data_IF_111459289566
#
_entry.id   IF_111459289566
#
_cell.length_a   1.000
_cell.length_b   1.000
_cell.length_c   1.000
_cell.angle_alpha   90.00
_cell.angle_beta   90.00
_cell.angle_gamma   90.00
#
_symmetry.space_group_name_H-M   'P 1'
#
loop_
_entity.id
_entity.type
_entity.pdbx_description
1 polymer ?
#
# COMPACT_ATOMS: atom_id res chain seq x y z
N UNK A 1 27.00 -24.12 33.67
CA UNK A 1 27.17 -23.26 35.13
C UNK A 1 26.43 -22.13 33.96
N UNK A 2 25.35 -21.54 34.65
CA UNK A 2 24.80 -20.13 34.32
C UNK A 2 25.45 -19.53 34.97
N UNK A 3 25.68 -18.24 33.47
CA UNK A 3 25.77 -16.54 33.79
C UNK A 3 24.68 -15.93 33.96
N UNK A 4 24.85 -15.19 34.83
CA UNK A 4 23.68 -14.39 35.43
C UNK A 4 23.71 -13.09 34.60
N UNK A 5 22.33 -12.75 33.84
CA UNK A 5 22.02 -11.28 33.29
C UNK A 5 21.16 -10.37 34.35
N UNK A 6 21.93 -9.36 34.63
CA UNK A 6 21.31 -8.39 35.10
C UNK A 6 20.25 -8.05 33.87
N UNK A 7 18.88 -8.04 35.14
CA UNK A 7 17.69 -7.82 34.33
C UNK A 7 17.36 -6.48 34.73
N UNK A 8 18.16 -5.42 33.52
CA UNK A 8 17.27 -3.96 33.56
C UNK A 8 15.94 -4.01 33.35
N UNK A 9 14.86 -3.60 34.45
CA UNK A 9 13.77 -3.69 34.13
C UNK A 9 13.28 -3.44 32.78
N UNK A 10 12.79 -4.14 32.12
CA UNK A 10 11.69 -4.20 30.32
C UNK A 10 12.37 -4.36 29.33
N UNK A 11 14.25 -4.16 29.09
CA UNK A 11 14.71 -4.48 28.05
C UNK A 11 15.59 -6.25 28.43
N UNK A 12 15.28 -6.53 26.98
CA UNK A 12 16.28 -7.91 26.88
C UNK A 12 17.37 -7.81 25.93
N UNK A 13 18.21 -8.33 26.44
CA UNK A 13 19.64 -8.65 25.55
C UNK A 13 20.45 -9.94 25.75
N UNK A 14 20.60 -10.45 24.18
CA UNK A 14 21.10 -11.94 24.08
C UNK A 14 21.81 -11.49 22.80
N UNK A 15 22.82 -12.36 22.44
CA UNK A 15 23.48 -12.68 21.13
C UNK A 15 22.87 -13.63 20.02
N UNK A 16 23.34 -13.47 18.98
CA UNK A 16 22.34 -14.19 17.72
C UNK A 16 23.84 -14.16 16.67
N UNK A 17 23.60 -15.13 16.09
CA UNK A 17 24.70 -15.22 14.71
C UNK A 17 23.83 -15.02 13.48
N UNK A 18 22.67 -14.40 13.50
CA UNK A 18 22.21 -13.85 12.28
C UNK A 18 22.01 -12.06 12.41
N UNK A 19 22.49 -11.49 11.07
CA UNK A 19 23.06 -10.04 11.33
C UNK A 19 21.22 -9.31 10.87
N UNK A 20 21.52 -7.95 11.52
CA UNK A 20 19.97 -7.04 11.68
C UNK A 20 19.43 -7.47 10.27
N UNK A 21 18.14 -7.45 9.83
CA UNK A 21 17.68 -7.04 8.37
C UNK A 21 17.64 -6.24 7.90
N UNK A 22 17.31 -5.10 8.16
CA UNK A 22 17.12 -3.94 7.80
C UNK A 22 18.61 -2.79 7.50
N UNK A 23 19.30 -2.53 8.37
CA UNK A 23 20.71 -1.76 7.98
C UNK A 23 21.43 -2.36 8.99
N UNK A 24 23.18 -2.09 8.82
CA UNK A 24 24.15 -2.26 9.56
C UNK A 24 24.91 -0.58 9.44
N UNK A 25 25.09 -0.08 10.13
CA UNK A 25 26.58 0.79 10.39
C UNK A 25 27.90 0.99 10.85
N UNK A 26 28.31 0.88 9.98
CA UNK A 26 30.17 0.36 10.10
C UNK A 26 30.65 1.75 10.05
N UNK A 27 31.43 1.71 11.40
CA UNK A 27 32.46 3.01 11.17
C UNK A 27 33.89 2.14 11.47
N UNK A 28 35.05 3.02 10.68
CA UNK A 28 35.83 2.66 10.73
C UNK A 28 37.05 3.84 11.36
N UNK A 29 38.07 3.52 11.84
CA UNK A 29 39.13 4.52 12.26
C UNK A 29 38.11 5.23 13.17
N UNK A 30 38.10 4.42 14.10
CA UNK A 30 36.71 4.87 15.16
C UNK A 30 37.24 6.08 16.15
N UNK A 31 38.95 5.95 16.58
CA UNK A 31 39.60 6.49 17.05
C UNK A 31 39.79 8.08 17.07
N UNK A 32 39.59 8.07 15.23
CA UNK A 32 39.83 9.57 14.73
C UNK A 32 38.67 10.52 15.05
N UNK A 33 37.72 10.30 15.77
CA UNK A 33 36.24 10.38 16.13
C UNK A 33 36.57 11.44 16.96
N UNK A 34 37.74 11.02 18.09
CA UNK A 34 37.87 12.11 18.83
C UNK A 34 38.40 13.25 18.80
N UNK A 35 38.79 13.18 17.74
CA UNK A 35 39.60 14.50 16.84
C UNK A 35 38.94 15.45 16.53
N UNK A 36 37.59 15.24 15.94
CA UNK A 36 36.53 15.91 15.34
C UNK A 36 35.95 17.04 16.27
N UNK A 37 35.74 16.45 17.95
CA UNK A 37 35.17 17.53 18.96
C UNK A 37 33.83 17.07 18.41
N UNK A 38 33.37 16.52 17.93
CA UNK A 38 31.97 15.43 17.66
C UNK A 38 32.15 14.29 18.86
N UNK A 39 30.38 14.59 19.45
CA UNK A 39 30.10 13.79 20.56
C UNK A 39 29.09 12.35 19.72
N UNK A 40 28.51 12.85 18.42
CA UNK A 40 27.63 12.35 17.99
C UNK A 40 27.52 11.92 16.73
N UNK A 41 27.15 11.02 16.22
CA UNK A 41 27.55 10.29 14.15
C UNK A 41 26.20 10.01 14.04
N UNK A 42 25.87 10.20 13.11
CA UNK A 42 24.59 9.89 11.74
C UNK A 42 24.69 9.18 11.25
N UNK A 43 23.93 7.85 10.85
CA UNK A 43 24.23 7.40 9.47
C UNK A 43 22.91 8.02 8.64
N UNK A 44 23.22 6.91 7.48
CA UNK A 44 22.49 7.17 6.19
C UNK A 44 21.19 7.24 6.58
N UNK A 45 20.38 7.51 5.68
CA UNK A 45 18.65 7.05 6.10
C UNK A 45 18.38 5.22 5.41
N UNK A 46 17.72 4.77 5.87
CA UNK A 46 17.44 3.00 5.45
C UNK A 46 15.70 3.73 5.25
N UNK A 47 15.45 2.54 4.89
CA UNK A 47 14.09 2.33 4.74
C UNK A 47 13.54 1.02 5.32
N UNK A 48 12.17 1.34 6.27
CA UNK A 48 11.54 -0.31 6.77
C UNK A 48 10.47 0.37 7.18
N UNK A 49 9.66 -0.92 6.87
CA UNK A 49 8.04 -1.18 7.18
C UNK A 49 7.23 0.69 6.58
N UNK A 50 7.69 0.74 5.73
CA UNK A 50 7.08 2.60 4.50
C UNK A 50 7.44 3.38 5.81
N UNK A 51 8.82 3.74 6.30
CA UNK A 51 9.03 4.54 7.02
C UNK A 51 10.59 4.32 7.15
N UNK A 52 11.62 5.77 7.18
CA UNK A 52 12.81 6.21 6.79
C UNK A 52 13.02 6.55 8.15
N UNK A 53 14.54 5.63 8.61
CA UNK A 53 14.84 6.05 10.07
C UNK A 53 16.63 6.07 9.36
N UNK A 54 16.99 6.32 11.05
CA UNK A 54 18.54 7.29 11.19
C UNK A 54 19.11 6.15 12.18
N UNK A 55 20.45 5.59 12.15
CA UNK A 55 20.93 5.18 13.22
C UNK A 55 21.91 6.50 14.45
N UNK A 56 21.65 6.98 15.28
CA UNK A 56 22.86 7.77 15.70
C UNK A 56 23.38 7.06 17.04
N UNK A 57 24.53 6.93 16.86
CA UNK A 57 25.97 6.84 17.96
C UNK A 57 26.06 8.22 18.59
N UNK A 58 25.91 8.10 20.28
CA UNK A 58 26.65 8.80 20.93
C UNK A 58 27.78 7.83 21.26
N UNK A 59 28.71 8.79 21.83
CA UNK A 59 29.75 8.11 22.42
C UNK A 59 30.72 8.75 23.54
N UNK A 60 31.61 8.37 24.48
CA UNK A 60 32.21 9.43 25.26
C UNK A 60 33.32 10.04 24.86
N UNK A 61 33.27 11.19 25.11
CA UNK A 61 34.59 12.24 24.77
C UNK A 61 36.09 12.47 25.63
N UNK A 62 36.81 11.98 25.22
CA UNK A 62 38.47 11.94 25.80
C UNK A 62 38.65 10.53 26.58
N UNK A 63 39.90 10.64 27.65
CA UNK A 63 40.68 9.56 27.53
C UNK A 63 39.68 10.02 29.69
N UNK A 64 38.94 8.87 29.98
CA UNK A 64 38.37 8.81 31.17
C UNK A 64 39.77 9.05 32.41
N UNK A 65 39.35 10.36 33.37
CA UNK A 65 39.44 10.40 34.39
C UNK A 65 38.71 9.92 35.43
N UNK A 66 39.51 8.64 36.14
CA UNK A 66 38.87 7.85 36.93
C UNK A 66 37.47 9.04 38.37
N UNK A 67 36.24 8.79 37.84
CA UNK A 67 35.15 9.58 38.64
C UNK A 67 34.37 8.54 39.03
N UNK A 68 34.08 8.30 39.98
CA UNK A 68 33.05 7.23 41.44
C UNK A 68 32.36 6.63 40.16
N UNK A 69 32.51 4.92 40.96
CA UNK A 69 31.73 3.84 40.88
C UNK A 69 30.60 3.83 40.54
N UNK A 70 29.96 4.77 40.59
CA UNK A 70 28.36 5.02 40.26
C UNK A 70 28.07 5.82 38.65
N UNK A 71 28.90 5.46 38.22
CA UNK A 71 28.46 6.81 36.53
C UNK A 71 29.80 6.49 35.80
N UNK A 72 29.85 5.44 35.24
CA UNK A 72 30.07 4.26 34.54
C UNK A 72 29.51 5.28 33.01
N UNK A 73 30.67 5.99 32.22
CA UNK A 73 30.30 6.48 30.68
C UNK A 73 29.50 4.95 29.96
N UNK A 74 28.61 5.39 29.04
CA UNK A 74 28.17 4.58 28.27
C UNK A 74 28.12 5.15 26.19
N UNK A 75 28.18 3.97 25.93
CA UNK A 75 27.79 4.38 24.63
C UNK A 75 26.54 4.19 24.43
N UNK A 76 25.77 4.82 23.57
CA UNK A 76 24.65 5.20 22.92
C UNK A 76 24.03 4.77 21.53
N UNK A 77 23.15 4.22 21.38
CA UNK A 77 22.69 3.89 20.10
C UNK A 77 21.22 4.22 20.18
N UNK A 78 20.78 4.95 18.83
CA UNK A 78 19.35 5.80 19.01
C UNK A 78 19.03 4.88 17.49
N UNK A 79 17.24 5.24 17.48
CA UNK A 79 17.01 4.90 16.19
C UNK A 79 16.18 5.88 16.05
N UNK A 80 15.89 6.34 15.04
CA UNK A 80 15.50 8.03 15.01
C UNK A 80 14.64 7.78 13.81
N UNK A 81 13.30 8.34 13.86
CA UNK A 81 12.53 8.28 12.55
C UNK A 81 12.48 9.55 12.16
N UNK A 82 12.80 9.57 10.62
CA UNK A 82 13.06 10.82 9.60
C UNK A 82 12.75 11.43 8.19
N UNK A 83 12.08 12.13 7.97
CA UNK A 83 11.10 12.49 6.65
C UNK A 83 10.14 12.36 7.03
N UNK A 84 9.42 13.19 8.54
CA UNK A 84 8.27 13.39 9.29
C UNK A 84 7.75 14.66 8.91
N UNK A 85 8.27 15.75 7.67
CA UNK A 85 7.27 16.61 7.26
C UNK A 85 6.19 16.60 6.54
N UNK A 86 6.16 15.47 6.07
CA UNK A 86 4.68 14.87 5.15
C UNK A 86 3.92 14.20 6.12
N UNK A 87 4.19 13.94 7.57
CA UNK A 87 3.44 12.99 8.17
C UNK A 87 2.10 14.12 8.85
N UNK A 88 0.93 13.22 8.54
CA UNK A 88 -0.33 14.56 9.17
C UNK A 88 0.02 15.43 10.65
N UNK A 89 -0.73 16.31 10.80
CA UNK A 89 -0.42 16.89 12.70
C UNK A 89 -0.84 15.37 13.22
N UNK A 90 -0.11 15.77 14.51
CA UNK A 90 -0.21 14.67 15.41
C UNK A 90 -0.03 13.61 15.20
N UNK A 91 0.88 13.08 13.99
CA UNK A 91 0.87 11.65 13.92
C UNK A 91 1.72 11.12 15.01
N UNK A 92 1.51 9.55 15.17
CA UNK A 92 1.89 8.64 16.17
C UNK A 92 2.52 7.87 15.42
N UNK A 93 3.53 6.94 15.14
CA UNK A 93 4.14 5.52 14.86
C UNK A 93 4.60 4.83 15.92
N UNK A 94 3.42 3.87 16.35
CA UNK A 94 4.14 2.61 17.79
C UNK A 94 5.44 2.07 16.57
N UNK A 95 6.72 1.49 17.23
CA UNK A 95 7.07 0.33 16.80
C UNK A 95 7.67 -0.59 17.31
N UNK A 96 8.10 -2.07 17.23
CA UNK A 96 8.69 -3.22 17.81
C UNK A 96 9.56 -2.53 16.40
N UNK A 97 11.23 -2.61 17.85
CA UNK A 97 12.41 -2.57 16.74
C UNK A 97 13.44 -3.07 18.09
N UNK A 98 14.70 -3.52 17.32
CA UNK A 98 16.10 -4.08 17.61
C UNK A 98 17.07 -3.56 17.51
N UNK A 99 17.91 -3.16 18.55
CA UNK A 99 19.67 -2.84 18.13
C UNK A 99 20.41 -3.55 18.60
N UNK A 100 21.52 -3.44 17.54
CA UNK A 100 22.37 -4.54 17.48
C UNK A 100 24.16 -3.76 17.62
N UNK A 101 24.58 -4.28 18.08
CA UNK A 101 26.61 -4.30 18.16
C UNK A 101 27.23 -5.58 17.24
N UNK A 102 27.75 -5.19 16.25
CA UNK A 102 28.65 -6.74 16.02
C UNK A 102 29.86 -6.69 17.00
N UNK A 103 29.74 -7.97 17.60
CA UNK A 103 31.07 -8.92 17.99
C UNK A 103 31.96 -9.78 16.71
N UNK A 104 33.02 -8.63 16.39
CA UNK A 104 34.17 -9.10 15.51
C UNK A 104 34.68 -10.43 15.98
N UNK A 105 34.72 -10.83 17.30
CA UNK A 105 35.78 -12.07 17.92
C UNK A 105 34.87 -13.06 17.52
N UNK A 106 33.54 -13.09 18.29
CA UNK A 106 32.88 -14.32 17.91
C UNK A 106 31.87 -14.57 17.15
N UNK A 107 32.10 -14.02 16.02
CA UNK A 107 30.92 -13.54 14.75
C UNK A 107 29.61 -13.43 14.88
N UNK A 108 29.02 -12.81 16.06
CA UNK A 108 27.62 -12.57 16.31
C UNK A 108 27.37 -11.25 16.85
N UNK A 109 25.99 -11.24 17.07
CA UNK A 109 25.23 -9.99 17.05
C UNK A 109 24.74 -10.13 18.48
N UNK A 110 25.26 -9.11 19.29
CA UNK A 110 24.34 -8.15 20.57
C UNK A 110 23.42 -7.78 20.26
N UNK A 111 22.13 -8.12 20.75
CA UNK A 111 20.91 -7.42 20.45
C UNK A 111 20.20 -7.19 21.26
N UNK A 112 19.60 -5.84 21.71
CA UNK A 112 18.87 -4.88 22.45
C UNK A 112 17.36 -4.93 22.19
N UNK A 113 16.24 -5.56 22.92
CA UNK A 113 15.41 -5.11 22.31
C UNK A 113 13.98 -4.85 24.04
N UNK A 114 12.88 -4.31 23.81
CA UNK A 114 11.89 -4.12 24.83
C UNK A 114 11.57 -5.64 25.13
N UNK A 115 11.68 -5.78 26.60
CA UNK A 115 10.94 -7.03 27.21
C UNK A 115 9.17 -7.07 26.50
N UNK A 116 8.85 -8.52 26.10
CA UNK A 116 7.37 -8.86 26.02
C UNK A 116 6.53 -8.43 24.58
N UNK A 117 7.99 -7.50 23.66
CA UNK A 117 7.72 -7.13 22.43
C UNK A 117 6.69 -6.01 22.81
N UNK A 118 6.68 -5.37 23.74
CA UNK A 118 6.28 -3.38 23.87
C UNK A 118 6.84 -3.28 22.85
N UNK A 119 5.52 -1.99 22.04
CA UNK A 119 6.26 -1.08 21.15
C UNK A 119 6.67 0.54 22.11
N UNK A 120 7.37 1.07 21.37
CA UNK A 120 8.10 2.56 21.41
C UNK A 120 6.87 3.66 20.41
N UNK A 121 6.38 4.49 21.09
CA UNK A 121 6.01 5.71 20.59
C UNK A 121 6.76 6.93 19.98
N UNK A 122 6.60 6.60 18.85
CA UNK A 122 7.39 7.93 18.11
C UNK A 122 6.12 9.02 17.54
N UNK A 123 6.51 10.25 17.60
CA UNK A 123 5.90 11.41 17.78
C UNK A 123 6.50 12.73 17.57
N UNK A 124 5.87 13.69 16.92
CA UNK A 124 6.47 15.02 17.04
C UNK A 124 7.23 15.36 17.70
N UNK A 125 7.15 14.81 19.10
CA UNK A 125 7.63 15.47 20.31
C UNK A 125 8.62 14.72 20.60
N UNK A 126 8.72 13.56 19.80
CA UNK A 126 9.63 12.28 20.49
C UNK A 126 10.12 11.41 18.99
N UNK A 127 10.63 11.58 18.57
CA UNK A 127 11.37 11.41 17.07
C UNK A 127 12.35 10.55 17.12
N UNK A 128 13.08 9.82 18.82
CA UNK A 128 14.31 9.04 18.56
C UNK A 128 13.76 8.31 20.09
N UNK A 129 14.30 7.37 19.69
CA UNK A 129 14.35 5.92 20.98
C UNK A 129 15.77 5.29 21.31
N UNK A 130 16.67 5.18 22.38
CA UNK A 130 17.40 4.38 22.52
C UNK A 130 17.00 3.48 23.69
N UNK A 131 17.93 2.80 24.54
CA UNK A 131 17.68 2.19 25.45
C UNK A 131 18.59 2.14 26.79
N UNK A 132 18.34 3.47 27.16
CA UNK A 132 18.90 4.20 28.38
C UNK A 132 20.79 3.01 28.25
N UNK A 133 21.69 3.22 27.45
CA UNK A 133 23.02 2.85 27.41
C UNK A 133 22.83 1.37 26.59
N UNK A 134 23.68 1.45 25.52
CA UNK A 134 23.99 0.38 24.53
C UNK A 134 24.49 -0.62 25.54
N UNK A 135 25.77 -0.31 26.08
CA UNK A 135 27.15 -1.20 26.65
C UNK A 135 27.83 0.22 27.18
N UNK A 136 28.45 -0.41 28.78
CA UNK A 136 29.42 0.54 29.38
C UNK A 136 30.67 0.52 28.37
N UNK A 137 31.14 1.85 28.33
CA UNK A 137 32.39 2.21 27.50
C UNK A 137 33.84 1.34 27.92
N UNK A 138 34.02 1.08 28.61
CA UNK A 138 35.00 0.12 29.14
C UNK A 138 34.72 -1.42 28.29
N UNK A 139 33.42 -1.68 28.31
CA UNK A 139 33.19 -3.23 27.50
C UNK A 139 33.21 -2.98 25.96
N UNK A 140 32.40 -1.64 25.62
CA UNK A 140 33.30 -1.86 23.98
C UNK A 140 34.95 -1.64 23.99
N UNK A 141 35.34 -0.84 24.35
CA UNK A 141 36.83 -0.59 24.29
C UNK A 141 37.65 -1.97 24.32
N UNK A 142 37.12 -2.60 25.31
CA UNK A 142 37.94 -4.22 25.55
C UNK A 142 37.97 -4.55 24.26
N UNK A 143 39.44 -5.07 23.49
CA UNK A 143 39.57 -5.74 22.77
C UNK A 143 38.71 -7.51 22.76
N UNK A 144 38.77 -7.95 24.20
CA UNK A 144 38.34 -8.96 24.37
C UNK A 144 37.07 -9.58 24.20
N UNK A 145 36.19 -8.28 24.11
CA UNK A 145 34.04 -8.28 23.94
C UNK A 145 34.22 -8.42 22.30
N UNK A 146 35.18 -7.97 21.82
CA UNK A 146 35.00 -7.70 20.38
C UNK A 146 33.85 -6.86 19.38
N UNK A 147 33.89 -5.74 20.31
CA UNK A 147 32.51 -5.09 19.79
C UNK A 147 33.62 -3.63 18.46
N UNK A 148 34.94 -3.33 19.32
CA UNK A 148 35.90 -2.64 18.72
C UNK A 148 37.10 -3.22 18.27
N UNK A 149 37.59 -3.58 16.86
CA UNK A 149 38.91 -4.35 16.62
C UNK A 149 38.74 -3.88 15.30
N UNK A 150 40.62 -3.15 15.14
CA UNK A 150 41.10 -2.91 14.25
C UNK A 150 40.96 -1.25 13.75
N UNK A 151 39.99 -0.64 15.54
CA UNK A 151 39.56 0.87 15.11
C UNK A 151 38.09 0.38 14.18
N UNK A 152 37.79 -0.52 14.22
CA UNK A 152 36.37 -1.00 13.24
C UNK A 152 35.21 -1.20 14.18
N UNK A 153 33.64 -1.19 14.62
CA UNK A 153 32.32 -1.28 15.11
C UNK A 153 31.13 -1.07 14.05
N UNK A 154 30.59 -1.71 14.11
CA UNK A 154 29.20 -1.69 13.54
C UNK A 154 28.21 -2.08 14.49
N UNK A 155 27.31 -1.14 14.22
CA UNK A 155 26.11 -1.22 14.41
C UNK A 155 25.16 -1.64 13.75
N UNK A 156 24.08 -1.93 14.30
CA UNK A 156 22.85 -1.99 13.27
C UNK A 156 21.12 -2.07 13.89
N UNK A 157 20.48 -1.83 13.11
CA UNK A 157 18.89 -1.72 13.65
C UNK A 157 17.77 -2.60 12.34
N UNK A 158 17.22 -3.25 13.36
CA UNK A 158 15.98 -3.97 12.76
C UNK A 158 14.63 -3.43 12.87
N UNK A 159 13.43 -2.64 12.44
CA UNK A 159 12.26 -2.86 12.26
C UNK A 159 11.19 -3.77 12.57
N UNK A 160 10.86 -4.63 13.50
CA UNK A 160 9.92 -5.68 13.59
C UNK A 160 8.94 -5.78 13.31
N UNK A 161 8.26 -4.55 13.51
CA UNK A 161 6.86 -4.41 13.30
C UNK A 161 6.75 -2.72 13.41
N UNK A 162 5.62 -2.22 12.45
CA UNK A 162 4.99 -0.79 12.75
C UNK A 162 3.54 -0.46 13.08
N UNK A 163 2.93 -0.30 14.38
CA UNK A 163 1.77 0.35 14.21
C UNK A 163 1.53 1.55 14.18
N UNK A 164 1.60 2.38 12.83
CA UNK A 164 0.22 3.47 12.73
C UNK A 164 -1.24 3.58 12.62
N UNK A 165 -1.89 4.45 13.79
CA UNK A 165 -3.40 4.26 13.60
C UNK A 165 -3.48 3.73 12.42
N UNK A 166 -4.34 2.40 12.45
CA UNK A 166 -5.30 1.20 11.54
C UNK A 166 -4.95 1.35 10.08
N UNK A 167 -4.52 0.83 9.15
CA UNK A 167 -4.95 1.31 8.12
C UNK A 167 -6.00 0.71 7.81
N UNK A 168 -6.76 1.66 7.49
CA UNK A 168 -8.80 1.19 7.72
C UNK A 168 -9.11 1.76 6.11
N UNK A 169 -9.68 0.51 4.94
CA UNK A 169 -9.80 0.57 3.80
C UNK A 169 -11.92 1.30 4.09
N UNK A 170 -12.15 2.20 3.40
CA UNK A 170 -13.57 2.79 3.24
C UNK A 170 -14.53 1.73 2.31
N UNK A 171 -15.39 1.42 1.78
CA UNK A 171 -15.95 1.30 0.86
C UNK A 171 -17.01 1.84 0.73
N UNK A 172 -17.74 2.91 0.48
CA UNK A 172 -18.57 3.27 0.46
C UNK A 172 -19.63 2.87 -1.01
N UNK A 173 -20.94 2.81 -0.80
CA UNK A 173 -21.80 2.33 -2.14
C UNK A 173 -22.96 3.76 -2.02
N UNK A 174 -22.39 4.30 -3.39
CA UNK A 174 -23.17 5.54 -4.05
C UNK A 174 -24.43 5.11 -4.95
N UNK A 175 -25.50 5.43 -4.28
CA UNK A 175 -27.06 5.12 -4.78
C UNK A 175 -27.41 6.69 -5.65
N UNK A 176 -27.68 5.86 -7.06
CA UNK A 176 -28.11 6.76 -8.17
C UNK A 176 -26.57 7.66 -8.36
N UNK A 177 -25.35 7.09 -8.93
CA UNK A 177 -24.35 7.66 -8.94
C UNK A 177 -23.97 8.83 -10.02
N UNK A 178 -25.26 8.95 -10.95
CA UNK A 178 -25.74 9.38 -11.95
C UNK A 178 -26.86 10.51 -11.43
N UNK A 179 -26.83 12.13 -10.91
CA UNK A 179 -27.71 12.43 -10.46
C UNK A 179 -28.59 13.34 -11.26
N UNK A 180 -28.57 13.37 -12.55
CA UNK A 180 -29.38 13.13 -13.91
C UNK A 180 -29.18 12.37 -14.92
N UNK A 181 -29.57 11.30 -14.85
CA UNK A 181 -30.21 10.36 -15.51
C UNK A 181 -29.09 9.39 -15.97
N UNK A 182 -29.42 8.69 -16.90
CA UNK A 182 -28.81 7.45 -18.11
C UNK A 182 -27.93 8.18 -18.89
N UNK A 183 -26.66 7.67 -19.04
CA UNK A 183 -25.77 7.67 -20.09
C UNK A 183 -26.46 7.20 -21.22
N UNK A 184 -26.91 7.47 -22.81
CA UNK A 184 -27.13 7.67 -23.64
C UNK A 184 -26.05 7.46 -25.06
N UNK A 185 -26.19 6.13 -25.73
CA UNK A 185 -25.43 6.19 -26.92
C UNK A 185 -26.45 6.11 -27.93
N UNK A 186 -26.25 6.95 -28.92
CA UNK A 186 -27.08 6.32 -30.36
C UNK A 186 -25.64 5.75 -31.53
N UNK A 187 -26.74 4.88 -32.14
CA UNK A 187 -25.34 4.58 -32.83
C UNK A 187 -26.60 4.29 -34.61
N UNK A 188 -25.67 5.37 -35.59
CA UNK A 188 -26.47 5.61 -37.01
C UNK A 188 -25.71 4.75 -37.39
N UNK A 189 -26.74 4.04 -38.52
CA UNK A 189 -26.00 3.30 -39.68
C UNK A 189 -26.00 2.17 -39.18
N UNK A 190 -26.62 1.52 -38.40
CA UNK A 190 -26.53 -0.25 -37.82
C UNK A 190 -26.68 -1.26 -38.47
N UNK A 191 -27.20 -0.80 -39.34
CA UNK A 191 -27.01 -2.04 -40.59
C UNK A 191 -25.45 -2.29 -41.52
N UNK A 192 -24.76 -0.99 -41.31
CA UNK A 192 -23.40 -1.09 -41.65
C UNK A 192 -22.36 -2.02 -40.35
N UNK A 193 -22.94 -1.06 -39.48
CA UNK A 193 -22.21 -1.65 -38.35
C UNK A 193 -22.65 -3.25 -37.99
N UNK A 194 -23.49 -4.16 -38.26
CA UNK A 194 -24.13 -5.18 -38.07
C UNK A 194 -22.27 -6.32 -38.73
N UNK A 195 -21.80 -5.71 -39.58
CA UNK A 195 -20.98 -6.11 -40.49
C UNK A 195 -19.40 -6.41 -38.97
N UNK A 196 -19.83 -5.72 -37.98
CA UNK A 196 -18.58 -5.30 -37.50
C UNK A 196 -18.65 -6.64 -35.74
N UNK A 197 -17.65 -7.17 -35.51
CA UNK A 197 -17.77 -8.19 -34.69
C UNK A 197 -17.91 -7.67 -33.31
N UNK A 198 -17.43 -6.58 -33.20
CA UNK A 198 -17.94 -5.40 -31.70
C UNK A 198 -18.00 -4.22 -32.08
N UNK A 199 -18.59 -3.01 -31.21
CA UNK A 199 -18.80 -2.23 -31.40
C UNK A 199 -18.48 -1.46 -30.46
N UNK A 200 -18.14 -0.12 -29.58
CA UNK A 200 -17.89 0.67 -28.32
C UNK A 200 -18.55 1.73 -29.02
N UNK A 201 -19.21 2.77 -27.09
CA UNK A 201 -19.38 3.78 -27.09
C UNK A 201 -18.48 4.76 -26.94
N UNK A 202 -18.51 5.75 -27.06
CA UNK A 202 -17.54 6.98 -26.21
C UNK A 202 -16.95 6.70 -24.80
N UNK A 203 -15.87 7.14 -24.30
CA UNK A 203 -15.87 7.01 -23.20
C UNK A 203 -16.59 7.81 -22.12
N UNK A 204 -17.12 7.45 -21.26
CA UNK A 204 -17.86 8.55 -19.73
C UNK A 204 -17.57 7.91 -18.73
N UNK A 205 -17.88 8.98 -17.64
CA UNK A 205 -17.09 9.16 -16.51
C UNK A 205 -18.21 9.00 -15.17
N UNK A 206 -18.22 8.20 -14.62
CA UNK A 206 -19.44 7.65 -13.14
C UNK A 206 -18.39 7.60 -12.43
N UNK A 207 -18.80 8.55 -11.16
CA UNK A 207 -17.82 8.60 -9.58
C UNK A 207 -16.53 8.27 -9.64
N UNK A 208 -15.84 8.84 -10.74
CA UNK A 208 -14.30 9.19 -11.26
C UNK A 208 -13.86 8.00 -11.86
N UNK A 209 -14.74 7.12 -12.32
CA UNK A 209 -14.28 5.54 -12.67
C UNK A 209 -14.82 5.71 -14.23
N UNK A 210 -13.65 5.56 -15.14
CA UNK A 210 -14.59 5.82 -17.02
C UNK A 210 -14.93 4.07 -17.49
N UNK A 211 -16.17 4.45 -17.97
CA UNK A 211 -16.67 3.17 -18.31
C UNK A 211 -16.58 3.46 -20.15
N UNK A 212 -17.46 2.55 -20.73
CA UNK A 212 -17.70 1.96 -22.47
C UNK A 212 -19.31 0.86 -22.16
N UNK A 213 -19.84 1.09 -23.43
CA UNK A 213 -21.05 0.77 -23.51
C UNK A 213 -20.19 -0.65 -24.52
N UNK A 214 -20.12 -1.63 -24.72
CA UNK A 214 -20.04 -2.96 -25.63
C UNK A 214 -20.79 -3.67 -26.59
N UNK A 215 -21.04 -3.60 -27.40
CA UNK A 215 -22.05 -3.77 -28.54
C UNK A 215 -21.51 -5.17 -28.98
N UNK A 216 -22.31 -6.12 -29.32
CA UNK A 216 -21.96 -6.73 -30.29
C UNK A 216 -23.54 -7.48 -30.90
N UNK A 217 -23.30 -6.26 -32.54
CA UNK A 217 -24.34 -6.44 -33.37
C UNK A 217 -24.84 -7.33 -33.93
N UNK A 218 -24.15 -8.41 -34.06
CA UNK A 218 -24.89 -9.66 -34.29
C UNK A 218 -24.99 -10.67 -33.24
N UNK A 219 -24.57 -10.30 -31.96
CA UNK A 219 -24.03 -11.34 -30.61
C UNK A 219 -22.90 -11.81 -30.91
N UNK A 220 -22.38 -11.93 -29.45
CA UNK A 220 -21.32 -12.50 -29.14
C UNK A 220 -21.14 -14.18 -29.17
N UNK A 221 -20.08 -15.01 -28.58
CA UNK A 221 -20.08 -16.29 -29.18
C UNK A 221 -21.13 -17.42 -28.43
N UNK A 222 -21.89 -16.62 -27.55
CA UNK A 222 -23.23 -17.54 -26.76
C UNK A 222 -24.57 -16.75 -26.92
N UNK A 223 -24.28 -16.15 -28.16
CA UNK A 223 -25.70 -15.33 -28.49
C UNK A 223 -25.81 -16.45 -30.45
N UNK A 224 -25.38 -17.32 -30.70
CA UNK A 224 -25.60 -18.23 -32.01
C UNK A 224 -26.04 -17.48 -33.27
N UNK A 225 -25.63 -16.31 -33.48
CA UNK A 225 -25.67 -15.23 -34.01
C UNK A 225 -27.71 -15.09 -34.34
N UNK A 226 -28.47 -15.00 -33.47
CA UNK A 226 -29.87 -14.43 -33.40
C UNK A 226 -29.93 -13.82 -32.52
N UNK A 227 -29.21 -13.37 -31.83
CA UNK A 227 -29.23 -11.96 -30.78
C UNK A 227 -28.29 -11.15 -30.70
N UNK A 228 -28.78 -9.92 -30.33
CA UNK A 228 -27.41 -8.48 -30.23
C UNK A 228 -27.22 -8.72 -28.77
N UNK A 229 -26.09 -8.78 -28.57
CA UNK A 229 -25.50 -8.43 -26.77
C UNK A 229 -25.44 -7.38 -26.98
N UNK A 230 -25.29 -6.62 -25.21
CA UNK A 230 -24.33 -5.46 -24.68
C UNK A 230 -24.22 -5.95 -23.34
N UNK A 231 -23.00 -5.34 -23.29
CA UNK A 231 -22.04 -4.96 -22.28
C UNK A 231 -21.92 -3.69 -22.04
N UNK A 232 -21.48 -3.74 -20.15
CA UNK A 232 -20.53 -2.55 -20.05
C UNK A 232 -19.29 -2.95 -19.41
N UNK A 233 -18.58 -2.02 -19.87
CA UNK A 233 -17.21 -2.34 -19.87
C UNK A 233 -16.30 -1.37 -18.98
N UNK A 234 -15.62 -1.48 -17.71
CA UNK A 234 -14.52 -0.35 -16.98
C UNK A 234 -13.48 -0.48 -17.79
N UNK A 235 -12.74 0.84 -17.87
CA UNK A 235 -11.51 0.68 -18.34
C UNK A 235 -10.75 1.41 -17.44
N UNK A 236 -10.80 1.88 -16.26
CA UNK A 236 -9.76 2.34 -15.38
C UNK A 236 -9.36 0.97 -14.44
N UNK A 237 -8.38 0.26 -14.97
CA UNK A 237 -8.01 -0.85 -14.35
C UNK A 237 -6.57 -0.54 -13.26
N UNK A 238 -5.72 0.46 -13.40
CA UNK A 238 -4.86 1.27 -12.55
C UNK A 238 -5.38 1.14 -11.11
N UNK A 239 -5.95 1.31 -10.39
CA UNK A 239 -6.61 1.40 -9.04
C UNK A 239 -6.75 -0.15 -8.73
N UNK A 240 -7.24 -1.11 -9.52
CA UNK A 240 -7.70 -2.74 -9.89
C UNK A 240 -6.44 -3.38 -9.49
N UNK A 241 -5.56 -2.96 -10.44
CA UNK A 241 -4.19 -3.57 -10.72
C UNK A 241 -3.58 -3.45 -9.80
N UNK A 242 -3.32 -2.04 -8.91
CA UNK A 242 -2.20 -1.93 -7.79
C UNK A 242 -2.61 -2.40 -6.58
N UNK A 243 -3.92 -2.04 -6.23
CA UNK A 243 -4.74 -1.94 -5.24
C UNK A 243 -5.11 -3.85 -5.01
N UNK A 244 -5.35 -4.57 -5.70
CA UNK A 244 -6.39 -5.81 -6.09
C UNK A 244 -7.95 -5.57 -5.95
N UNK A 245 -8.52 -4.18 -5.72
CA UNK A 245 -9.64 -3.59 -5.84
C UNK A 245 -10.63 -4.26 -6.83
N UNK A 246 -11.98 -4.78 -6.44
CA UNK A 246 -13.19 -4.85 -7.55
C UNK A 246 -13.99 -3.83 -7.60
N UNK A 247 -14.50 -3.38 -8.32
CA UNK A 247 -15.60 -2.88 -8.51
C UNK A 247 -17.01 -3.06 -8.55
N UNK A 248 -17.81 -2.59 -7.45
CA UNK A 248 -19.47 -3.44 -7.74
C UNK A 248 -20.00 -2.72 -8.08
N UNK A 249 -20.61 -2.92 -9.38
CA UNK A 249 -21.74 -2.20 -9.92
C UNK A 249 -22.98 -2.58 -10.33
N UNK A 250 -24.50 -2.39 -9.89
CA UNK A 250 -25.53 -2.34 -10.23
C UNK A 250 -26.17 -1.02 -11.39
N UNK A 251 -26.79 -1.83 -12.41
CA UNK A 251 -27.43 -0.72 -13.25
C UNK A 251 -27.98 -1.99 -14.43
N UNK A 252 -28.84 -0.84 -14.95
CA UNK A 252 -29.80 -1.37 -15.61
C UNK A 252 -29.29 -0.74 -17.33
N UNK A 253 -29.07 -1.73 -18.21
CA UNK A 253 -28.53 -1.92 -19.61
C UNK A 253 -30.19 -1.95 -20.40
N UNK A 254 -30.66 -0.89 -21.58
CA UNK A 254 -31.48 -0.78 -22.33
C UNK A 254 -31.47 -0.80 -24.11
N UNK A 255 -32.26 -1.07 -24.56
CA UNK A 255 -32.03 -0.72 -25.91
C UNK A 255 -33.43 0.04 -26.01
N UNK A 256 -33.50 1.08 -26.22
CA UNK A 256 -34.69 2.41 -26.55
C UNK A 256 -35.70 1.96 -27.48
N UNK A 257 -36.58 1.50 -27.26
CA UNK A 257 -37.84 2.05 -28.24
C UNK A 257 -38.31 3.34 -28.45
N UNK A 258 -37.85 3.38 -30.04
CA UNK A 258 -38.20 4.84 -30.58
C UNK A 258 -39.47 5.28 -31.15
N UNK A 259 -40.48 4.14 -30.69
CA UNK A 259 -41.92 4.58 -31.24
C UNK A 259 -42.99 4.78 -30.45
N UNK A 260 -42.77 4.44 -29.30
CA UNK A 260 -43.21 4.27 -27.69
C UNK A 260 -44.48 3.29 -28.24
N UNK A 261 -44.36 2.01 -29.02
CA UNK A 261 -45.82 1.27 -29.24
C UNK A 261 -44.83 -0.12 -28.76
N UNK A 262 -44.02 0.07 -27.91
CA UNK A 262 -43.51 -1.54 -26.91
C UNK A 262 -42.85 -1.12 -25.90
N UNK A 263 -42.87 -1.21 -24.64
CA UNK A 263 -41.66 -0.85 -23.35
C UNK A 263 -40.24 -1.20 -23.96
N UNK A 264 -39.33 -0.17 -23.36
CA UNK A 264 -37.71 -0.69 -24.15
C UNK A 264 -37.62 -1.64 -23.25
N UNK A 265 -36.73 -2.67 -23.96
CA UNK A 265 -35.78 -3.99 -23.78
C UNK A 265 -34.78 -3.30 -22.59
N UNK A 266 -34.92 -3.88 -21.60
CA UNK A 266 -34.40 -3.65 -20.24
C UNK A 266 -33.57 -4.61 -19.81
N UNK A 267 -32.29 -4.66 -19.11
CA UNK A 267 -32.03 -5.68 -18.08
C UNK A 267 -31.11 -5.47 -17.02
N UNK A 268 -31.49 -5.49 -15.44
CA UNK A 268 -30.80 -4.84 -14.62
C UNK A 268 -29.71 -6.15 -14.30
N UNK A 269 -28.88 -6.14 -13.98
CA UNK A 269 -27.29 -6.33 -14.32
C UNK A 269 -26.34 -5.94 -12.71
N UNK A 270 -25.80 -6.79 -12.07
CA UNK A 270 -24.87 -6.17 -11.13
C UNK A 270 -23.60 -7.31 -11.24
N UNK A 271 -22.28 -6.56 -10.80
CA UNK A 271 -20.94 -7.51 -10.76
C UNK A 271 -19.84 -7.08 -10.30
N UNK A 272 -19.04 -7.43 -9.83
CA UNK A 272 -17.73 -7.17 -9.49
C UNK A 272 -17.00 -7.10 -10.95
N UNK A 273 -16.48 -5.64 -11.04
CA UNK A 273 -15.16 -5.13 -12.05
C UNK A 273 -14.15 -5.56 -11.78
N UNK A 274 -13.24 -6.78 -12.20
CA UNK A 274 -11.91 -6.93 -11.45
C UNK A 274 -10.83 -6.36 -12.97
N UNK A 275 -11.36 -6.16 -13.91
CA UNK A 275 -10.97 -5.58 -15.08
C UNK A 275 -10.55 -6.94 -15.88
N UNK A 276 -11.42 -7.57 -16.24
CA UNK A 276 -11.16 -8.83 -17.19
C UNK A 276 -12.75 -8.09 -18.25
N UNK A 277 -13.84 -9.24 -18.00
CA UNK A 277 -14.56 -8.60 -19.01
C UNK A 277 -15.91 -8.00 -18.65
N UNK A 278 -16.61 -7.44 -19.68
CA UNK A 278 -17.66 -6.49 -18.64
C UNK A 278 -18.88 -7.45 -18.61
N UNK A 279 -19.54 -6.61 -17.83
CA UNK A 279 -21.50 -7.18 -17.63
C UNK A 279 -22.23 -6.78 -18.40
N UNK A 280 -23.09 -7.77 -18.61
CA UNK A 280 -23.95 -7.74 -19.35
C UNK A 280 -24.74 -8.72 -19.78
N UNK A 281 -25.30 -9.01 -20.79
CA UNK A 281 -26.18 -10.08 -21.38
C UNK A 281 -25.96 -10.60 -22.99
N UNK A 282 -25.18 -11.95 -23.26
CA UNK A 282 -25.08 -12.66 -24.26
C UNK A 282 -26.23 -12.50 -25.24
N UNK A 283 -27.67 -12.55 -24.89
CA UNK A 283 -28.70 -12.77 -25.41
C UNK A 283 -30.01 -11.71 -25.15
N UNK A 284 -29.46 -10.66 -25.02
CA UNK A 284 -29.92 -9.32 -24.73
C UNK A 284 -31.43 -9.09 -25.53
N UNK A 285 -31.21 -8.76 -26.91
CA UNK A 285 -32.59 -8.64 -27.70
C UNK A 285 -32.09 -9.43 -29.20
N UNK A 286 -33.74 -10.21 -29.40
CA UNK A 286 -33.80 -10.81 -30.78
C UNK A 286 -33.11 -10.18 -31.97
N UNK A 287 -32.50 -10.36 -32.66
CA UNK A 287 -32.11 -9.52 -34.04
C UNK A 287 -33.29 -9.53 -34.98
N UNK A 288 -34.14 -10.54 -34.92
CA UNK A 288 -35.64 -9.85 -35.29
C UNK A 288 -36.50 -9.08 -34.96
N UNK A 289 -36.67 -9.29 -34.19
CA UNK A 289 -37.22 -8.10 -33.36
C UNK A 289 -36.46 -6.70 -33.14
N UNK A 290 -35.25 -6.46 -33.33
CA UNK A 290 -34.21 -5.63 -33.74
C UNK A 290 -34.96 -4.73 -34.86
N UNK A 291 -34.75 -5.45 -35.80
CA UNK A 291 -35.23 -4.84 -37.30
C UNK A 291 -36.75 -4.89 -37.94
N UNK A 292 -37.17 -5.42 -37.05
CA UNK A 292 -38.92 -5.05 -36.84
C UNK A 292 -39.48 -3.64 -37.31
N UNK A 293 -39.69 -3.32 -37.89
CA UNK A 293 -40.31 -1.90 -38.13
C UNK A 293 -41.35 -1.76 -36.83
N UNK A 294 -42.17 -2.76 -36.93
CA UNK A 294 -43.20 -2.62 -36.08
C UNK A 294 -43.06 -2.77 -34.33
N UNK A 295 -41.34 -3.46 -34.03
CA UNK A 295 -41.09 -2.95 -32.38
C UNK A 295 -40.59 -1.92 -32.17
N UNK A 296 -39.92 -1.10 -33.69
CA UNK A 296 -39.35 0.92 -33.07
C UNK A 296 -38.28 0.36 -32.29
N UNK A 297 -37.19 -0.35 -32.54
CA UNK A 297 -36.15 -0.57 -31.96
C UNK A 297 -34.75 -0.09 -32.92
N UNK A 298 -35.16 -0.51 -33.77
CA UNK A 298 -34.48 0.25 -35.22
C UNK A 298 -35.10 1.11 -35.85
N UNK A 299 -34.81 2.48 -35.99
CA UNK A 299 -35.58 3.81 -36.40
C UNK A 299 -34.85 4.50 -37.16
N UNK A 300 -35.20 4.63 -38.60
CA UNK A 300 -34.23 5.39 -39.64
C UNK A 300 -32.51 4.75 -39.65
N UNK A 301 -32.33 3.43 -39.38
CA UNK A 301 -30.91 3.21 -38.96
C UNK A 301 -30.55 3.67 -37.90
N UNK A 302 -31.15 3.51 -36.72
CA UNK A 302 -30.47 4.42 -35.81
C UNK A 302 -31.07 3.36 -34.25
N UNK A 303 -30.26 2.77 -33.28
CA UNK A 303 -30.24 2.35 -32.27
C UNK A 303 -29.85 2.92 -31.24
N UNK A 304 -30.66 2.84 -30.15
CA UNK A 304 -30.25 3.93 -29.44
C UNK A 304 -30.35 2.63 -27.92
N UNK A 305 -29.00 3.35 -27.21
CA UNK A 305 -28.10 2.06 -26.31
C UNK A 305 -28.63 2.79 -24.86
N UNK A 306 -28.99 2.72 -23.50
CA UNK A 306 -28.44 3.38 -22.74
C UNK A 306 -27.95 2.64 -21.38
N UNK A 307 -27.57 2.93 -20.33
CA UNK A 307 -27.32 2.34 -19.06
C UNK A 307 -27.69 3.57 -18.02
N UNK A 308 -28.18 2.81 -16.58
CA UNK A 308 -28.34 3.39 -15.41
C UNK A 308 -27.97 2.94 -14.50
N UNK A 309 -27.05 3.50 -13.53
CA UNK A 309 -26.90 3.14 -12.57
C UNK A 309 -27.76 3.05 -11.41
N UNK A 310 -27.47 2.21 -10.55
CA UNK A 310 -28.36 1.87 -9.62
C UNK A 310 -27.29 2.17 -8.03
N UNK A 311 -26.45 1.55 -8.24
CA UNK A 311 -25.40 1.25 -7.03
C UNK A 311 -24.19 1.22 -7.71
N UNK A 312 -22.92 1.90 -6.87
CA UNK A 312 -21.57 1.83 -7.33
C UNK A 312 -20.70 2.22 -6.48
N UNK A 313 -20.15 1.22 -6.27
CA UNK A 313 -18.95 1.03 -5.21
C UNK A 313 -17.37 2.14 -5.51
N UNK A 314 -17.25 2.66 -4.11
CA UNK A 314 -16.63 3.43 -4.08
C UNK A 314 -15.49 3.39 -3.22
N UNK A 315 -14.07 3.12 -3.44
CA UNK A 315 -13.46 3.20 -1.86
C UNK A 315 -13.12 4.53 -1.87
N UNK A 316 -12.84 4.95 -0.24
CA UNK A 316 -12.30 6.22 0.22
C UNK A 316 -11.09 6.21 1.05
#
# INVERSE_FOLDING_TARGET
MGSTAAAGVGVERWSRDMPPAHFIFKIRSFSLLSETGVDRIESGVFEACDKKWKLCVVYPEGELTEKDDDNEEHISLYLQIVDTDEFPAGWEVHAKFSLFVYDHVHDKYLTIQDAGGKTRRFNCMKTEHDFDGLLPWSTFKDPSNGYLINDTCAFGAEILSISSATKHECLSLVKEPIKKGTYTWTIDGFTLKKRESRIRSHEFTVEGRKWKLLLYPSGDSRANGRYLSLFLELLNFEDIIVHGRKVYAKFILRIRNQLGIVEHKEAEVNGFFDGSDGWGGSKFLLLSEVESSSKGFLVKDSLIVEVEFKLLSKYL
#
